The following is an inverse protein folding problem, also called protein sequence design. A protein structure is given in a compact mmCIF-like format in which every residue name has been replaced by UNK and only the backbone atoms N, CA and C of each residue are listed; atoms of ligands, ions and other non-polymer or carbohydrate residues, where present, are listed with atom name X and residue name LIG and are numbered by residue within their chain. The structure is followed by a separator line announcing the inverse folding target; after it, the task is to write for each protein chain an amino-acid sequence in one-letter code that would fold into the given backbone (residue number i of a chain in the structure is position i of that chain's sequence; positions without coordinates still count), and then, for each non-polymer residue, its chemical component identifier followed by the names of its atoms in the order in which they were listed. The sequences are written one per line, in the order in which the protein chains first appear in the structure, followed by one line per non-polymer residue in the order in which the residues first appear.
data_IF_389908776780
#
_entry.id   IF_389908776780
#
_cell.length_a   1.000
_cell.length_b   1.000
_cell.length_c   1.000
_cell.angle_alpha   90.00
_cell.angle_beta   90.00
_cell.angle_gamma   90.00
#
_symmetry.space_group_name_H-M   'P 1'
#
loop_
_entity.id
_entity.type
_entity.pdbx_description
1 polymer ?
#
# COMPACT_ATOMS: atom_id res chain seq x y z
N UNK A 1 24.85 -1.36 38.13
CA UNK A 1 24.21 -0.20 38.55
C UNK A 1 22.52 -0.01 38.57
N UNK A 2 21.63 -0.02 39.13
CA UNK A 2 20.38 -0.26 39.12
C UNK A 2 19.82 1.39 39.53
N UNK A 3 19.04 1.83 38.08
CA UNK A 3 18.31 2.74 38.18
C UNK A 3 16.60 2.08 37.85
N UNK A 4 16.15 2.65 39.06
CA UNK A 4 14.87 2.57 39.29
C UNK A 4 14.12 3.94 38.79
N UNK A 5 12.90 4.53 38.03
CA UNK A 5 12.23 5.42 37.71
C UNK A 5 10.50 5.20 37.79
N UNK A 6 10.40 5.99 38.59
CA UNK A 6 8.93 6.36 39.25
C UNK A 6 7.61 6.45 38.32
N UNK A 7 6.68 5.51 38.33
CA UNK A 7 5.73 5.78 37.82
C UNK A 7 4.87 7.04 38.55
N UNK A 8 4.60 7.83 37.61
CA UNK A 8 3.72 8.77 38.09
C UNK A 8 2.01 8.59 37.07
N UNK A 9 1.17 8.03 38.25
CA UNK A 9 -0.24 8.34 37.66
C UNK A 9 -1.05 9.80 38.13
N UNK A 10 -1.96 10.17 36.98
CA UNK A 10 -2.76 11.01 37.28
C UNK A 10 -3.68 11.12 36.84
N UNK A 11 -5.01 10.81 37.36
CA UNK A 11 -6.52 10.59 37.36
C UNK A 11 -7.12 11.94 37.35
N UNK A 12 -8.16 11.88 37.21
CA UNK A 12 -9.68 12.99 37.61
C UNK A 12 -9.91 13.56 36.00
N UNK A 13 -10.43 14.07 35.92
CA UNK A 13 -12.08 14.26 36.15
C UNK A 13 -12.96 14.37 35.24
N UNK A 14 -14.34 13.60 36.18
CA UNK A 14 -15.35 13.67 35.40
C UNK A 14 -16.19 15.06 35.05
N UNK A 15 -17.10 15.75 34.55
CA UNK A 15 -17.95 16.64 34.38
C UNK A 15 -19.36 16.07 33.74
N UNK A 16 -20.36 15.91 35.06
CA UNK A 16 -21.59 15.57 34.24
C UNK A 16 -22.00 16.85 34.76
N UNK A 17 -22.73 16.56 33.39
CA UNK A 17 -24.14 17.86 32.96
C UNK A 17 -25.34 17.74 32.30
N UNK A 18 -26.39 17.29 33.24
CA UNK A 18 -27.81 17.34 33.16
C UNK A 18 -28.74 18.35 33.21
N UNK A 19 -29.64 18.67 32.68
CA UNK A 19 -31.00 19.04 32.99
C UNK A 19 -31.28 20.22 31.29
N UNK A 20 -32.39 19.60 30.77
CA UNK A 20 -33.50 20.02 31.86
C UNK A 20 -35.10 19.79 30.70
N UNK A 21 -35.87 19.16 31.13
CA UNK A 21 -37.21 19.30 30.45
C UNK A 21 -38.08 20.49 30.47
N UNK A 22 -38.96 20.17 29.10
CA UNK A 22 -40.28 21.07 29.30
C UNK A 22 -40.38 21.04 27.70
N UNK A 23 -41.73 20.94 27.68
CA UNK A 23 -43.06 20.28 27.99
C UNK A 23 -44.27 20.70 27.01
N UNK A 24 -44.72 19.87 26.66
CA UNK A 24 -46.17 19.85 26.20
C UNK A 24 -46.92 20.86 25.26
N UNK A 25 -47.80 20.20 24.41
CA UNK A 25 -48.90 20.83 23.85
C UNK A 25 -48.86 20.09 22.53
N UNK A 26 -50.31 19.33 22.39
CA UNK A 26 -50.87 18.46 21.60
C UNK A 26 -52.03 19.76 20.16
N UNK A 27 -52.15 18.76 19.30
CA UNK A 27 -53.24 18.58 18.35
C UNK A 27 -53.34 17.62 17.43
N UNK A 28 -54.47 16.94 16.76
CA UNK A 28 -54.64 16.44 16.53
C UNK A 28 -54.70 17.10 14.78
N UNK A 29 -54.11 16.42 13.81
CA UNK A 29 -54.63 17.00 12.47
C UNK A 29 -54.67 15.33 11.45
N UNK A 30 -55.60 15.26 10.51
CA UNK A 30 -55.56 13.91 9.89
C UNK A 30 -54.83 13.94 8.36
N UNK A 31 -54.39 13.04 8.38
CA UNK A 31 -54.93 12.45 6.57
C UNK A 31 -53.97 13.21 5.51
N UNK A 32 -52.14 12.72 4.97
CA UNK A 32 -52.64 12.64 3.43
C UNK A 32 -51.29 11.38 3.24
N UNK A 33 -51.59 10.56 2.22
CA UNK A 33 -50.64 9.65 1.86
C UNK A 33 -50.18 10.53 0.55
N UNK A 34 -48.09 10.42 0.91
CA UNK A 34 -47.88 11.44 -0.60
C UNK A 34 -46.47 9.98 -0.56
N UNK A 35 -46.87 9.18 -1.30
CA UNK A 35 -45.20 8.41 -1.53
C UNK A 35 -44.49 9.28 -2.14
N UNK A 36 -43.54 9.01 -1.24
CA UNK A 36 -42.07 10.41 -1.74
C UNK A 36 -40.76 9.03 -1.58
N UNK A 37 -40.94 8.33 -3.14
CA UNK A 37 -39.47 7.86 -3.27
C UNK A 37 -38.04 8.53 -2.71
N UNK A 38 -37.72 7.87 -1.78
CA UNK A 38 -36.24 8.13 -1.04
C UNK A 38 -35.40 7.95 -2.08
N UNK A 39 -34.96 9.04 -2.13
CA UNK A 39 -33.46 8.78 -3.75
C UNK A 39 -32.47 8.63 -2.48
N UNK A 40 -31.91 8.32 -2.01
CA UNK A 40 -30.93 7.34 -1.38
C UNK A 40 -29.52 8.40 -1.75
N UNK A 41 -29.61 9.31 -2.00
CA UNK A 41 -27.92 10.01 -1.50
C UNK A 41 -27.37 9.27 -1.24
N UNK A 42 -26.28 8.98 -1.40
CA UNK A 42 -24.75 8.08 -1.17
C UNK A 42 -24.59 9.54 -0.78
N UNK A 43 -23.81 9.94 0.69
CA UNK A 43 -23.29 11.31 1.06
C UNK A 43 -21.70 10.36 0.50
N UNK A 44 -21.05 10.48 -0.14
CA UNK A 44 -19.58 10.37 -0.58
C UNK A 44 -19.00 11.52 0.36
N UNK A 45 -18.97 11.11 1.47
CA UNK A 45 -17.77 11.67 2.24
C UNK A 45 -17.01 11.99 1.84
N UNK A 46 -16.92 13.60 0.72
CA UNK A 46 -15.93 14.36 0.42
C UNK A 46 -14.67 14.81 1.58
N UNK A 47 -13.80 13.64 1.61
CA UNK A 47 -12.90 14.54 2.12
C UNK A 47 -12.10 15.54 1.73
N UNK A 48 -12.05 16.60 2.80
CA UNK A 48 -11.35 18.22 2.36
C UNK A 48 -10.42 17.63 1.74
N UNK A 49 -10.13 18.46 0.48
CA UNK A 49 -8.97 18.44 -0.77
C UNK A 49 -7.76 18.79 -0.02
N UNK A 50 -6.55 17.96 0.53
CA UNK A 50 -5.54 18.57 1.00
C UNK A 50 -4.95 19.41 -0.30
N UNK A 51 -4.10 20.30 0.45
CA UNK A 51 -2.99 21.35 -0.46
C UNK A 51 -2.38 20.53 -0.93
N UNK A 52 -1.84 19.68 -0.43
CA UNK A 52 -0.57 18.82 -0.68
C UNK A 52 -0.66 17.91 -0.34
N UNK A 53 -0.67 16.29 -1.10
CA UNK A 53 -0.54 14.67 -0.80
C UNK A 53 0.89 14.14 -0.76
N UNK A 54 0.43 13.34 0.26
CA UNK A 54 2.33 12.22 0.63
C UNK A 54 1.89 11.64 -0.53
N UNK A 55 2.51 11.32 -1.09
CA UNK A 55 2.90 10.19 -2.05
C UNK A 55 3.65 9.02 -1.57
N UNK A 56 3.66 8.05 -1.73
CA UNK A 56 5.38 6.97 -1.08
C UNK A 56 5.45 6.23 -2.85
N UNK A 57 6.87 5.71 -2.78
CA UNK A 57 7.39 4.84 -3.96
C UNK A 57 8.25 4.14 -3.43
N UNK A 58 8.51 3.27 -4.15
CA UNK A 58 9.66 2.19 -4.03
C UNK A 58 10.60 2.52 -4.66
N UNK A 59 11.96 2.61 -3.50
CA UNK A 59 13.06 2.85 -4.18
C UNK A 59 13.76 2.76 -5.79
N UNK A 60 13.40 1.24 -6.09
CA UNK A 60 14.45 1.38 -7.60
C UNK A 60 13.15 -0.15 -8.13
N UNK A 61 12.55 0.31 -8.84
CA UNK A 61 11.72 -0.83 -9.38
C UNK A 61 11.38 -0.44 -11.44
N UNK A 62 12.45 -0.06 -11.78
CA UNK A 62 12.84 0.20 -13.25
C UNK A 62 11.47 -1.09 -14.21
N UNK A 63 11.14 -0.70 -14.66
CA UNK A 63 10.75 0.48 -15.23
C UNK A 63 9.53 1.53 -14.69
N UNK A 64 9.17 1.10 -13.80
CA UNK A 64 8.27 1.50 -13.30
C UNK A 64 8.40 3.66 -11.97
N UNK A 65 9.81 2.64 -11.27
CA UNK A 65 10.42 4.37 -10.96
C UNK A 65 11.76 4.09 -10.37
N UNK A 66 12.90 4.59 -10.87
CA UNK A 66 14.33 4.39 -10.17
C UNK A 66 14.79 5.71 -10.16
N UNK A 67 15.82 5.63 -10.28
CA UNK A 67 16.84 7.02 -10.39
C UNK A 67 18.20 7.05 -11.21
N UNK A 68 18.13 8.16 -12.06
CA UNK A 68 18.73 8.36 -12.78
C UNK A 68 20.47 8.88 -12.23
N UNK A 69 21.39 8.95 -12.95
CA UNK A 69 22.94 9.27 -12.23
C UNK A 69 22.80 10.38 -11.68
N UNK A 70 22.01 11.18 -11.95
CA UNK A 70 21.76 12.76 -11.38
C UNK A 70 21.04 12.43 -10.09
N UNK A 71 20.54 11.54 -9.46
CA UNK A 71 19.55 11.36 -8.34
C UNK A 71 18.25 12.25 -8.91
N UNK A 72 17.51 11.70 -10.21
CA UNK A 72 15.97 12.86 -10.66
C UNK A 72 15.46 11.12 -10.76
N UNK A 73 14.28 10.81 -9.59
CA UNK A 73 13.43 10.24 -10.23
C UNK A 73 12.84 10.23 -11.23
N UNK A 74 12.52 8.99 -12.18
CA UNK A 74 11.81 9.02 -13.62
C UNK A 74 10.72 7.22 -13.40
N UNK A 75 10.10 7.14 -14.62
CA UNK A 75 9.68 6.08 -14.74
C UNK A 75 8.44 6.19 -15.09
N UNK A 76 7.18 5.13 -15.20
CA UNK A 76 6.39 5.40 -15.39
C UNK A 76 5.41 5.85 -14.29
N UNK A 77 5.63 5.74 -13.33
CA UNK A 77 4.83 6.38 -12.00
C UNK A 77 5.30 7.35 -12.23
N UNK A 78 6.38 8.06 -12.01
CA UNK A 78 6.76 9.23 -12.06
C UNK A 78 5.60 10.38 -12.87
N UNK A 79 5.83 10.09 -14.52
CA UNK A 79 5.30 10.63 -15.44
C UNK A 79 3.54 10.44 -15.20
N UNK A 80 2.97 9.45 -14.95
CA UNK A 80 1.37 9.18 -14.65
C UNK A 80 0.89 9.92 -13.41
N UNK A 81 1.91 10.10 -12.62
CA UNK A 81 1.60 10.65 -11.06
C UNK A 81 1.67 12.55 -11.55
N UNK A 82 2.78 12.88 -12.12
CA UNK A 82 2.70 14.07 -12.43
C UNK A 82 1.95 14.49 -13.41
N UNK A 83 1.09 13.53 -14.34
CA UNK A 83 -0.12 14.01 -14.98
C UNK A 83 -1.44 13.69 -14.84
N UNK A 84 -1.46 13.21 -13.50
CA UNK A 84 -2.49 12.88 -12.38
C UNK A 84 -2.46 14.61 -11.65
N UNK A 85 -1.63 14.97 -10.81
CA UNK A 85 -1.85 15.93 -10.10
C UNK A 85 -2.21 17.35 -10.96
N UNK A 86 -1.81 17.15 -12.46
CA UNK A 86 -1.73 18.55 -13.16
C UNK A 86 -2.92 18.30 -13.79
N UNK A 87 -3.50 17.02 -14.02
CA UNK A 87 -4.89 17.18 -14.50
C UNK A 87 -6.20 17.31 -13.46
N UNK A 88 -5.82 16.95 -12.26
CA UNK A 88 -7.05 16.87 -10.92
C UNK A 88 -6.42 18.38 -10.12
N UNK A 89 -5.37 19.40 -10.51
CA UNK A 89 -5.23 20.62 -9.93
C UNK A 89 -4.55 20.29 -8.16
N UNK A 90 -4.18 19.47 -8.37
CA UNK A 90 -3.64 19.57 -6.96
C UNK A 90 -2.11 19.42 -7.02
N UNK A 91 -1.20 19.80 -5.92
CA UNK A 91 0.22 19.39 -5.36
C UNK A 91 0.48 17.95 -4.60
N UNK A 92 1.61 17.73 -4.82
CA UNK A 92 2.33 16.26 -3.99
C UNK A 92 3.78 16.15 -3.76
N UNK A 93 3.53 15.59 -2.95
CA UNK A 93 4.97 15.09 -2.53
C UNK A 93 5.77 13.12 -2.68
N UNK A 94 6.74 13.36 -3.72
CA UNK A 94 6.89 11.91 -3.82
C UNK A 94 8.02 11.56 -2.63
N UNK A 95 7.63 10.41 -2.03
CA UNK A 95 9.01 10.02 -0.53
C UNK A 95 9.05 8.29 -1.00
N UNK A 96 10.31 8.09 -1.55
CA UNK A 96 10.90 6.87 -1.60
C UNK A 96 10.86 5.97 -0.46
N UNK A 97 10.15 4.99 0.12
CA UNK A 97 11.00 5.03 1.26
C UNK A 97 11.07 2.85 0.84
N UNK A 98 10.95 2.27 -0.49
CA UNK A 98 10.94 1.02 -0.38
C UNK A 98 9.57 0.42 -0.49
N UNK A 99 9.26 -0.16 -0.89
CA UNK A 99 7.89 -1.17 -1.31
C UNK A 99 7.21 -0.97 -0.03
N UNK A 100 7.84 -2.28 0.75
CA UNK A 100 7.21 -2.51 1.93
C UNK A 100 6.77 -1.71 2.80
N UNK A 101 7.56 -0.36 3.14
CA UNK A 101 7.75 0.25 3.92
C UNK A 101 6.32 1.32 3.45
N UNK A 102 6.58 1.54 2.21
CA UNK A 102 5.53 2.17 1.42
C UNK A 102 4.10 1.65 1.85
N UNK A 103 3.53 0.90 1.72
CA UNK A 103 2.27 0.15 1.87
C UNK A 103 2.29 -0.07 3.52
N UNK A 104 2.72 -0.02 4.28
CA UNK A 104 2.93 0.52 5.91
C UNK A 104 2.44 1.65 5.97
N UNK A 105 3.09 2.55 5.28
CA UNK A 105 3.22 4.21 5.74
C UNK A 105 1.31 4.63 5.33
N UNK A 106 0.84 3.96 3.92
CA UNK A 106 -0.32 3.94 3.86
C UNK A 106 -1.25 3.29 4.47
N UNK A 107 -0.98 2.21 5.32
CA UNK A 107 -1.85 1.51 6.04
C UNK A 107 -2.01 2.61 7.50
N UNK A 108 -0.80 3.02 7.94
CA UNK A 108 -0.90 3.43 9.25
C UNK A 108 -1.41 4.84 8.80
N UNK A 109 -1.46 5.48 7.79
CA UNK A 109 -2.26 6.71 7.98
C UNK A 109 -0.80 7.79 7.73
N UNK A 110 -0.01 7.57 7.58
CA UNK A 110 1.34 8.45 7.57
C UNK A 110 1.65 9.08 6.20
N UNK A 111 1.07 8.23 5.02
CA UNK A 111 1.20 8.64 3.63
C UNK A 111 -0.65 8.52 2.35
N UNK A 112 -0.85 9.50 1.77
CA UNK A 112 -2.17 9.53 1.42
C UNK A 112 -2.23 8.49 0.42
N UNK A 113 -1.07 7.93 -0.12
CA UNK A 113 -1.45 6.96 -1.36
C UNK A 113 0.14 6.42 -1.66
N UNK A 114 0.18 5.26 -2.25
CA UNK A 114 1.42 4.65 -2.79
C UNK A 114 1.43 4.55 -4.58
N UNK A 115 2.33 4.64 -5.15
CA UNK A 115 2.71 4.32 -6.60
C UNK A 115 3.80 3.55 -7.16
N UNK A 116 3.99 2.38 -7.05
CA UNK A 116 4.86 1.38 -7.03
C UNK A 116 4.78 0.27 -7.86
N UNK A 117 4.33 0.07 -9.22
CA UNK A 117 4.10 -0.54 -9.96
C UNK A 117 3.37 -1.99 -9.39
N UNK A 118 2.17 -1.43 -8.12
CA UNK A 118 2.04 -2.49 -7.28
C UNK A 118 0.64 -3.18 -8.03
N UNK A 119 0.76 -4.17 -7.47
CA UNK A 119 -0.56 -5.46 -8.26
C UNK A 119 -1.58 -5.25 -7.71
N UNK A 120 -2.42 -5.53 -7.87
CA UNK A 120 -4.02 -5.47 -7.77
C UNK A 120 -3.98 -7.20 -7.75
N UNK A 121 -4.40 -7.39 -6.24
CA UNK A 121 -5.28 -8.67 -5.61
C UNK A 121 -5.94 -8.13 -4.78
N UNK A 122 -6.99 -9.27 -4.68
CA UNK A 122 -7.70 -9.33 -3.76
C UNK A 122 -7.88 -9.69 -2.09
N UNK A 123 -6.93 -9.88 -1.89
CA UNK A 123 -6.27 -9.84 -0.70
C UNK A 123 -5.51 -7.82 0.15
N UNK A 124 -4.84 -7.58 -1.00
CA UNK A 124 -4.93 -6.05 -0.79
C UNK A 124 -5.68 -5.08 -1.36
N UNK A 125 -6.89 -5.37 -1.38
CA UNK A 125 -7.95 -4.91 -2.01
C UNK A 125 -8.80 -4.68 -0.74
N UNK A 126 -8.85 -5.49 -0.14
CA UNK A 126 -9.56 -5.49 1.80
C UNK A 126 -8.31 -4.10 2.64
N UNK A 127 -7.23 -3.73 2.43
CA UNK A 127 -6.38 -2.85 3.23
C UNK A 127 -6.17 -1.57 2.47
N UNK A 128 -6.89 -1.76 0.91
CA UNK A 128 -6.48 -0.12 -0.48
C UNK A 128 -7.09 -0.18 -1.28
N UNK A 129 -7.64 1.04 -1.49
CA UNK A 129 -8.51 1.36 -2.48
C UNK A 129 -7.35 1.07 -3.68
N UNK A 130 -7.74 0.88 -5.05
CA UNK A 130 -6.87 0.61 -5.63
C UNK A 130 -7.46 1.58 -7.35
N UNK A 131 -7.06 1.94 -7.83
CA UNK A 131 -7.31 2.83 -9.10
C UNK A 131 -7.51 1.92 -10.59
N UNK A 132 -7.76 2.08 -11.13
CA UNK A 132 -8.06 1.03 -12.55
C UNK A 132 -6.42 0.72 -13.08
N UNK A 133 -6.33 -0.98 -13.55
CA UNK A 133 -4.93 -0.85 -14.20
C UNK A 133 -3.83 -0.62 -15.60
N UNK A 134 -3.38 0.46 -14.56
CA UNK A 134 -2.27 0.75 -15.59
C UNK A 134 -1.27 0.24 -16.45
N UNK A 135 -0.89 -0.62 -16.61
CA UNK A 135 -0.40 -1.73 -16.95
C UNK A 135 -0.30 -3.51 -16.36
N UNK A 136 0.66 -3.88 -17.11
CA UNK A 136 0.04 -5.50 -17.46
C UNK A 136 1.79 -6.21 -16.87
N UNK A 137 1.98 -6.40 -15.89
CA UNK A 137 3.10 -7.44 -15.72
C UNK A 137 3.10 -9.33 -14.84
N UNK A 138 3.64 -9.47 -15.97
CA UNK A 138 2.99 -11.20 -15.24
C UNK A 138 4.60 -11.22 -14.13
N UNK A 139 3.92 -12.18 -13.33
CA UNK A 139 5.09 -12.43 -12.28
C UNK A 139 6.06 -13.92 -12.65
N UNK A 140 7.56 -13.29 -12.41
CA UNK A 140 8.30 -14.18 -13.68
C UNK A 140 9.55 -15.09 -12.79
N UNK A 141 9.92 -15.89 -12.88
CA UNK A 141 11.30 -16.24 -12.44
C UNK A 141 12.57 -15.73 -13.32
N UNK A 142 13.57 -14.85 -12.61
CA UNK A 142 14.56 -14.34 -13.49
C UNK A 142 16.04 -15.20 -13.10
N UNK A 143 16.40 -15.86 -14.12
CA UNK A 143 17.66 -16.45 -13.47
C UNK A 143 18.99 -16.38 -14.44
N UNK A 144 20.05 -16.85 -14.18
CA UNK A 144 21.59 -16.25 -15.31
C UNK A 144 21.39 -16.95 -16.42
N UNK A 145 21.70 -16.31 -17.52
CA UNK A 145 21.54 -16.64 -19.04
C UNK A 145 22.07 -17.77 -18.72
N UNK A 146 23.20 -18.42 -18.88
CA UNK A 146 23.64 -19.64 -18.28
C UNK A 146 23.07 -20.98 -17.46
N UNK A 147 22.41 -20.25 -16.80
CA UNK A 147 21.51 -21.61 -15.81
C UNK A 147 20.75 -22.22 -16.49
N UNK A 148 20.98 -23.84 -16.47
CA UNK A 148 19.77 -24.51 -17.32
C UNK A 148 18.79 -24.59 -15.90
N UNK A 149 18.03 -23.76 -15.60
CA UNK A 149 16.54 -23.95 -15.76
C UNK A 149 15.42 -23.21 -16.65
N UNK A 150 14.80 -24.19 -17.36
CA UNK A 150 13.32 -23.73 -18.12
C UNK A 150 11.95 -23.97 -17.24
N UNK A 151 11.99 -24.51 -16.57
CA UNK A 151 10.98 -24.85 -15.91
C UNK A 151 10.90 -24.59 -13.68
N UNK A 152 9.63 -24.74 -13.50
CA UNK A 152 9.58 -24.88 -11.95
C UNK A 152 10.32 -25.81 -11.58
N UNK A 153 10.08 -27.82 -11.97
CA UNK A 153 10.90 -28.33 -11.84
C UNK A 153 12.39 -28.00 -11.55
N UNK A 154 13.11 -27.37 -12.05
CA UNK A 154 14.65 -27.23 -12.20
C UNK A 154 14.94 -26.06 -11.22
N UNK A 155 14.20 -25.52 -10.03
CA UNK A 155 14.25 -24.92 -9.21
C UNK A 155 14.17 -25.79 -7.84
N UNK A 156 14.08 -27.16 -7.84
CA UNK A 156 13.73 -27.62 -6.82
C UNK A 156 14.98 -28.26 -5.89
N UNK A 157 15.07 -27.54 -4.63
CA UNK A 157 16.03 -27.70 -3.77
C UNK A 157 17.00 -26.23 -4.17
N UNK A 158 16.26 -25.21 -4.84
CA UNK A 158 17.60 -24.22 -4.61
C UNK A 158 16.97 -23.14 -3.77
N UNK A 159 17.96 -22.42 -3.86
CA UNK A 159 18.00 -21.13 -3.08
C UNK A 159 17.09 -20.13 -4.07
N UNK A 160 16.45 -19.21 -3.43
CA UNK A 160 15.37 -18.27 -4.38
C UNK A 160 15.09 -17.06 -4.00
N UNK A 161 15.75 -15.53 -4.59
CA UNK A 161 15.48 -14.72 -4.18
C UNK A 161 14.06 -13.89 -4.04
N UNK A 162 13.41 -13.10 -3.00
CA UNK A 162 12.33 -12.55 -3.36
C UNK A 162 12.37 -10.92 -2.54
N UNK A 163 11.89 -10.35 -3.47
CA UNK A 163 11.62 -9.05 -2.31
C UNK A 163 9.87 -8.91 -1.65
N UNK A 164 10.70 -8.50 -0.33
CA UNK A 164 9.53 -8.04 0.77
C UNK A 164 8.61 -7.95 0.33
N UNK A 165 7.29 -8.28 0.59
CA UNK A 165 6.06 -7.47 0.47
C UNK A 165 5.42 -7.88 -0.66
N UNK A 166 6.03 -8.31 -1.92
CA UNK A 166 5.89 -8.38 -3.24
C UNK A 166 4.57 -9.76 -3.77
N UNK A 167 4.38 -9.78 -4.69
CA UNK A 167 3.47 -10.77 -5.43
C UNK A 167 3.90 -12.09 -5.55
N UNK A 168 5.39 -11.82 -5.78
CA UNK A 168 6.47 -12.60 -5.97
C UNK A 168 6.88 -13.51 -5.12
N UNK A 169 7.32 -12.59 -3.53
CA UNK A 169 7.60 -13.48 -2.78
C UNK A 169 6.46 -14.43 -2.12
N UNK A 170 5.29 -13.70 -2.41
CA UNK A 170 3.87 -14.59 -1.74
C UNK A 170 3.64 -15.54 -2.79
N UNK A 171 4.02 -15.71 -3.95
CA UNK A 171 3.80 -17.15 -5.24
C UNK A 171 4.98 -17.70 -4.57
N UNK A 172 6.86 -17.37 -4.27
CA UNK A 172 7.61 -18.48 -3.79
C UNK A 172 7.38 -19.03 -3.01
N UNK A 173 6.74 -18.59 -1.58
CA UNK A 173 5.95 -19.10 -0.12
C UNK A 173 5.03 -19.93 -0.58
N UNK A 174 4.36 -19.95 -1.39
CA UNK A 174 2.75 -20.95 -1.77
C UNK A 174 3.31 -22.16 -2.29
N UNK A 175 4.42 -21.72 -3.28
CA UNK A 175 5.19 -23.15 -3.86
C UNK A 175 6.39 -23.67 -3.07
N UNK A 176 7.14 -23.17 -1.91
CA UNK A 176 8.45 -23.35 -1.42
C UNK A 176 7.93 -24.63 -0.74
N UNK A 177 7.61 -25.76 -0.41
CA UNK A 177 7.40 -26.90 0.21
C UNK A 177 7.15 -27.95 -0.91
N UNK A 178 6.27 -27.62 -1.89
CA UNK A 178 6.66 -28.32 -3.06
C UNK A 178 7.68 -28.52 -4.05
N UNK A 179 8.54 -27.55 -3.78
CA UNK A 179 9.66 -27.44 -4.84
C UNK A 179 10.94 -27.59 -3.56
N UNK A 180 10.63 -27.99 -1.93
CA UNK A 180 11.72 -27.50 -1.66
C UNK A 180 12.40 -26.03 -1.47
N UNK A 181 11.91 -25.57 -1.50
CA UNK A 181 12.72 -24.15 -1.84
C UNK A 181 13.07 -23.53 -0.74
N UNK A 182 14.53 -22.31 -0.69
CA UNK A 182 15.14 -21.83 0.31
C UNK A 182 15.34 -20.63 -0.01
N UNK A 183 13.90 -19.80 0.35
CA UNK A 183 13.15 -18.49 0.21
C UNK A 183 14.42 -17.56 1.02
N UNK A 184 15.25 -16.42 0.68
CA UNK A 184 15.64 -15.40 0.77
C UNK A 184 15.24 -14.46 0.65
N UNK A 185 15.01 -13.33 1.69
CA UNK A 185 13.98 -12.46 1.18
C UNK A 185 15.08 -10.95 1.50
N UNK A 186 14.62 -10.21 0.47
CA UNK A 186 15.26 -8.81 0.23
C UNK A 186 14.66 -7.80 0.31
N UNK A 187 14.77 -6.33 0.73
CA UNK A 187 14.26 -5.06 1.21
C UNK A 187 14.12 -4.33 -0.70
N UNK A 188 15.23 -4.56 -1.23
CA UNK A 188 14.96 -3.64 -2.60
C UNK A 188 15.48 -4.42 -4.04
N UNK A 189 15.19 -4.16 -4.96
CA UNK A 189 14.90 -4.98 -6.23
C UNK A 189 17.10 -5.22 -6.50
N UNK A 190 17.40 -3.90 -6.80
CA UNK A 190 18.73 -4.27 -6.66
C UNK A 190 19.67 -5.13 -6.24
N UNK A 191 19.56 -4.93 -4.77
CA UNK A 191 20.11 -6.17 -3.63
C UNK A 191 19.99 -7.70 -4.06
N UNK A 192 18.48 -7.56 -4.58
CA UNK A 192 17.95 -9.08 -4.76
C UNK A 192 18.95 -9.25 -6.08
N UNK A 193 18.71 -8.73 -7.43
CA UNK A 193 19.36 -8.85 -8.42
C UNK A 193 20.75 -9.29 -8.34
N UNK A 194 21.25 -8.41 -7.25
CA UNK A 194 22.88 -8.97 -7.36
C UNK A 194 22.96 -10.25 -6.64
N UNK A 195 22.35 -10.68 -5.89
CA UNK A 195 21.92 -11.80 -5.13
C UNK A 195 22.62 -12.82 -6.21
N UNK A 196 21.29 -12.92 -7.34
CA UNK A 196 21.02 -13.71 -8.61
C UNK A 196 22.64 -13.82 -9.80
N UNK A 197 23.10 -12.46 -10.10
CA UNK A 197 24.19 -12.08 -10.56
C UNK A 197 25.61 -13.23 -9.98
N UNK A 198 25.78 -12.53 -8.92
CA UNK A 198 26.31 -13.46 -7.82
C UNK A 198 26.81 -14.86 -8.18
N UNK A 199 25.63 -15.21 -8.42
CA UNK A 199 25.16 -16.93 -7.93
C UNK A 199 24.99 -17.23 -6.77
N UNK A 200 24.63 -16.07 -5.61
CA UNK A 200 24.25 -16.80 -4.35
C UNK A 200 22.69 -17.64 -4.47
N UNK A 201 21.63 -16.80 -5.40
CA UNK A 201 20.59 -17.14 -5.66
C UNK A 201 20.44 -17.89 -6.98
N UNK A 202 18.82 -18.08 -7.42
CA UNK A 202 18.05 -18.03 -8.50
C UNK A 202 17.07 -17.40 -8.36
#
# INVERSE_FOLDING_TARGET
MKRKVAALLLATLMVVGAVGCGNSGGATGSSAAGSSAAASSAAGSSAAAKDKYIIVTDTAFAPFEYEDASGKRLGIDMDLMEAIAKDQGFKYEIQALGFDASLQAVEAGQADGVIAGMSITEKRKEKFDFSEAYYNVPVTIAVKADADIKSLDDIKGKKVAVKKGTTGATYAESIKDKYDLKITTYDDSPTMYQAIVTGTEV
#
